data_IF_228575463140
#
_entry.id   IF_228575463140
#
_cell.length_a   1.000
_cell.length_b   1.000
_cell.length_c   1.000
_cell.angle_alpha   90.00
_cell.angle_beta   90.00
_cell.angle_gamma   90.00
#
_symmetry.space_group_name_H-M   'P 1'
#
loop_
_entity.id
_entity.type
_entity.pdbx_description
1 polymer ?
#
# COMPACT_ATOMS: atom_id res chain seq x y z
N UNK A 1 -6.75 -8.34 -10.67
CA UNK A 1 -5.88 -7.41 -9.73
C UNK A 1 -6.42 -6.05 -9.99
N UNK A 2 -6.15 -5.13 -10.88
CA UNK A 2 -6.86 -3.66 -10.91
C UNK A 2 -8.05 -3.62 -11.04
N UNK A 3 -9.39 -4.41 -11.01
CA UNK A 3 -10.73 -4.53 -10.67
C UNK A 3 -11.25 -4.44 -9.47
N UNK A 4 -10.00 -4.32 -8.40
CA UNK A 4 -9.90 -4.21 -7.05
C UNK A 4 -9.82 -2.35 -7.16
N UNK A 5 -9.78 -1.91 -7.92
CA UNK A 5 -8.68 -0.42 -7.84
C UNK A 5 -9.85 0.42 -8.54
N UNK A 6 -10.83 0.04 -9.23
CA UNK A 6 -11.80 0.31 -10.27
C UNK A 6 -11.34 1.28 -11.08
N UNK A 7 -10.39 0.17 -11.86
CA UNK A 7 -10.05 0.81 -13.11
C UNK A 7 -11.43 0.62 -14.08
N UNK A 8 -11.27 1.45 -14.69
CA UNK A 8 -11.87 1.68 -16.40
C UNK A 8 -11.90 1.07 -17.14
N UNK A 9 -10.80 1.89 -17.81
CA UNK A 9 -10.03 1.82 -18.71
C UNK A 9 -8.61 1.70 -18.73
N UNK A 10 -8.23 0.92 -20.06
CA UNK A 10 -6.68 1.14 -20.20
C UNK A 10 -6.48 1.36 -21.69
N UNK A 11 -4.82 2.09 -21.81
CA UNK A 11 -4.65 2.42 -22.98
C UNK A 11 -3.34 2.33 -23.38
N UNK A 12 -3.33 1.71 -24.72
CA UNK A 12 -1.63 1.35 -24.50
C UNK A 12 -1.13 1.97 -26.09
N UNK A 13 0.15 1.94 -26.31
CA UNK A 13 1.03 2.99 -27.26
C UNK A 13 2.14 2.59 -27.35
N UNK A 14 2.75 1.90 -28.03
CA UNK A 14 3.75 1.17 -28.27
C UNK A 14 4.78 2.83 -29.67
N UNK A 15 5.88 2.97 -29.23
CA UNK A 15 6.33 3.68 -30.17
C UNK A 15 7.93 2.88 -30.60
N UNK A 16 7.87 3.36 -31.99
CA UNK A 16 9.27 2.62 -32.35
C UNK A 16 10.08 3.19 -33.25
N UNK A 17 11.30 3.49 -33.04
CA UNK A 17 12.24 3.88 -34.39
C UNK A 17 13.99 3.09 -33.76
N UNK A 18 13.88 2.41 -35.52
CA UNK A 18 14.66 1.67 -35.58
C UNK A 18 14.72 0.53 -33.95
N UNK A 19 16.19 0.15 -33.54
CA UNK A 19 15.92 -0.73 -32.21
C UNK A 19 15.15 -0.39 -30.76
N UNK A 20 14.79 0.95 -30.89
CA UNK A 20 14.49 1.49 -29.62
C UNK A 20 12.88 1.61 -29.52
N UNK A 21 12.49 0.91 -28.40
CA UNK A 21 11.07 0.85 -28.36
C UNK A 21 10.40 1.36 -26.99
N UNK A 22 9.46 2.54 -27.10
CA UNK A 22 9.04 2.68 -25.87
C UNK A 22 7.17 2.41 -26.11
N UNK A 23 7.10 1.96 -24.96
CA UNK A 23 5.66 1.86 -24.31
C UNK A 23 5.27 2.17 -23.24
N UNK A 24 3.72 2.84 -23.44
CA UNK A 24 3.31 3.99 -22.57
C UNK A 24 1.52 3.18 -22.23
N UNK A 25 1.56 3.43 -21.21
CA UNK A 25 0.45 2.46 -20.79
C UNK A 25 -0.46 3.70 -19.61
N UNK A 26 -1.76 3.82 -19.97
CA UNK A 26 -2.73 4.86 -19.20
C UNK A 26 -3.67 4.44 -18.74
N UNK A 27 -3.74 3.90 -17.73
CA UNK A 27 -5.13 3.22 -16.92
C UNK A 27 -5.89 4.54 -15.93
N UNK A 28 -7.26 4.33 -16.43
CA UNK A 28 -8.00 5.49 -15.78
C UNK A 28 -8.97 4.83 -14.87
N UNK A 29 -9.13 5.09 -13.21
CA UNK A 29 -9.77 4.59 -12.41
C UNK A 29 -11.30 5.43 -12.24
N UNK A 30 -12.43 5.25 -11.39
CA UNK A 30 -13.16 5.41 -10.95
C UNK A 30 -12.88 6.35 -9.52
N UNK A 31 -12.00 6.56 -9.10
CA UNK A 31 -11.47 7.30 -8.12
C UNK A 31 -9.50 7.44 -7.69
N UNK A 32 -9.06 8.66 -7.72
CA UNK A 32 -7.81 8.94 -7.49
C UNK A 32 -7.44 8.31 -6.55
N UNK A 33 -7.79 7.54 -5.16
CA UNK A 33 -7.69 6.44 -4.71
C UNK A 33 -7.30 4.94 -5.25
N UNK A 34 -7.73 4.81 -6.13
CA UNK A 34 -7.81 3.74 -6.82
C UNK A 34 -6.84 3.75 -7.94
N UNK A 35 -6.27 4.36 -8.19
CA UNK A 35 -5.30 4.80 -9.31
C UNK A 35 -3.77 4.71 -8.05
N UNK A 36 -3.95 5.75 -7.38
CA UNK A 36 -2.85 5.52 -5.85
C UNK A 36 -2.61 4.35 -6.01
N UNK A 37 -3.56 3.41 -5.63
CA UNK A 37 -3.11 1.89 -5.24
C UNK A 37 -2.62 1.59 -5.95
N UNK A 38 -3.17 1.11 -7.55
CA UNK A 38 -2.82 0.35 -8.62
C UNK A 38 -0.83 1.33 -8.60
N UNK A 39 -1.07 2.73 -8.60
CA UNK A 39 0.38 2.55 -8.49
C UNK A 39 1.56 2.11 -7.91
N UNK A 40 0.88 2.11 -6.28
CA UNK A 40 1.99 1.40 -5.52
C UNK A 40 2.31 -0.45 -5.55
N UNK A 41 1.15 -0.75 -6.04
CA UNK A 41 1.38 -1.99 -6.93
C UNK A 41 1.73 -2.09 -8.16
N UNK A 42 2.11 -1.63 -8.70
CA UNK A 42 2.48 -1.49 -10.42
C UNK A 42 3.70 -1.07 -10.50
N UNK A 43 4.14 0.03 -9.42
CA UNK A 43 5.41 0.91 -10.06
C UNK A 43 6.77 0.30 -9.70
N UNK A 44 7.21 0.19 -10.48
CA UNK A 44 8.40 -0.44 -10.12
C UNK A 44 9.77 0.10 -9.61
N UNK A 45 10.50 -0.41 -8.51
CA UNK A 45 10.98 0.06 -7.34
C UNK A 45 11.57 1.89 -8.07
N UNK A 46 11.99 2.45 -6.83
CA UNK A 46 12.52 3.69 -7.17
C UNK A 46 13.83 3.27 -6.65
N UNK A 47 15.16 3.52 -7.73
CA UNK A 47 16.62 4.28 -7.77
C UNK A 47 16.47 5.72 -7.23
N UNK A 48 15.39 6.59 -7.70
CA UNK A 48 14.71 8.07 -7.61
C UNK A 48 14.12 8.09 -7.72
N UNK A 49 13.70 9.69 -6.88
CA UNK A 49 12.47 10.48 -6.97
C UNK A 49 12.33 11.19 -7.71
N UNK A 50 11.73 11.37 -9.11
CA UNK A 50 11.64 12.69 -10.00
C UNK A 50 10.32 13.70 -9.78
N UNK A 51 10.03 14.59 -9.50
CA UNK A 51 8.70 14.99 -9.24
C UNK A 51 8.00 15.13 -10.71
N UNK A 52 7.25 14.13 -10.84
CA UNK A 52 6.21 14.43 -11.52
C UNK A 52 5.09 14.01 -11.31
N UNK A 53 3.75 14.72 -11.36
CA UNK A 53 2.80 14.26 -11.55
C UNK A 53 2.37 14.42 -9.77
N UNK A 54 1.07 13.88 -9.27
CA UNK A 54 0.82 13.74 -7.57
C UNK A 54 2.27 12.78 -7.33
N UNK A 55 2.45 12.07 -7.94
CA UNK A 55 3.61 10.76 -7.69
C UNK A 55 4.15 10.00 -8.11
N UNK A 56 5.42 9.88 -8.51
CA UNK A 56 6.32 9.52 -9.34
C UNK A 56 7.66 8.45 -8.97
N UNK A 57 7.51 7.61 -9.49
CA UNK A 57 8.75 6.28 -9.71
C UNK A 57 9.30 6.59 -10.72
N UNK A 58 10.97 6.73 -10.96
CA UNK A 58 11.57 6.55 -12.06
C UNK A 58 12.54 5.63 -12.17
N UNK A 59 12.67 4.47 -12.78
CA UNK A 59 14.18 3.34 -13.12
C UNK A 59 14.65 3.43 -14.05
N UNK A 60 16.05 2.88 -14.46
CA UNK A 60 16.69 2.98 -15.22
C UNK A 60 16.02 2.65 -16.89
N UNK A 61 14.35 2.19 -16.83
CA UNK A 61 13.66 2.12 -17.91
C UNK A 61 12.39 2.36 -17.86
N UNK A 62 11.79 2.84 -16.70
CA UNK A 62 10.50 3.27 -16.39
C UNK A 62 10.33 4.15 -15.86
N UNK A 63 9.34 4.95 -16.15
CA UNK A 63 8.50 5.95 -15.63
C UNK A 63 7.31 5.54 -15.01
N UNK A 64 6.70 5.79 -13.80
CA UNK A 64 5.38 5.59 -12.93
C UNK A 64 5.29 6.70 -12.54
N UNK A 65 3.94 7.04 -13.07
CA UNK A 65 3.54 8.34 -12.42
C UNK A 65 1.70 8.24 -11.91
N UNK A 66 1.37 8.86 -11.06
CA UNK A 66 0.00 9.14 -10.63
C UNK A 66 -0.19 10.28 -10.76
N UNK A 67 -1.21 10.28 -11.09
CA UNK A 67 -1.91 12.20 -11.10
C UNK A 67 -3.23 12.16 -11.36
N UNK A 68 -4.31 12.62 -10.16
CA UNK A 68 -5.61 12.52 -10.27
C UNK A 68 -6.00 11.11 -10.16
N UNK A 69 -7.16 10.65 -11.19
CA UNK A 69 -7.66 9.54 -11.26
C UNK A 69 -7.27 7.96 -12.10
N UNK A 70 -5.47 8.48 -12.79
CA UNK A 70 -4.83 8.05 -13.58
C UNK A 70 -3.76 7.79 -13.18
N UNK A 71 -3.46 6.53 -13.49
CA UNK A 71 -1.97 5.46 -13.51
C UNK A 71 -1.42 5.63 -14.75
N UNK A 72 -0.20 6.13 -14.79
CA UNK A 72 0.99 6.41 -16.03
C UNK A 72 1.89 4.69 -16.25
N UNK A 73 2.40 4.16 -16.88
CA UNK A 73 3.35 3.71 -17.14
C UNK A 73 4.24 3.44 -17.99
N UNK A 74 5.17 4.46 -18.44
CA UNK A 74 5.96 4.42 -19.35
C UNK A 74 7.42 3.55 -19.51
N UNK A 75 7.89 2.70 -20.21
CA UNK A 75 9.02 1.71 -19.98
C UNK A 75 9.09 2.04 -21.80
N UNK A 76 10.79 1.60 -21.55
CA UNK A 76 11.57 1.72 -23.18
C UNK A 76 12.44 0.65 -22.58
N UNK A 77 13.23 -0.13 -24.11
CA UNK A 77 13.69 -1.22 -24.09
C UNK A 77 15.27 -1.09 -24.03
N UNK A 78 15.73 0.41 -23.69
CA UNK A 78 16.91 -0.18 -23.85
C UNK A 78 17.85 0.98 -22.61
N UNK A 79 18.63 0.21 -21.44
CA UNK A 79 19.39 0.62 -20.17
C UNK A 79 20.33 1.63 -20.44
N UNK A 80 21.05 1.18 -21.46
CA UNK A 80 22.50 2.31 -21.38
C UNK A 80 22.28 3.24 -22.71
N UNK A 81 20.99 4.00 -22.87
CA UNK A 81 20.67 4.96 -24.08
C UNK A 81 20.02 6.02 -23.44
N UNK A 82 21.40 7.17 -23.05
CA UNK A 82 20.11 8.38 -22.69
C UNK A 82 19.43 8.76 -23.78
N UNK A 83 19.56 8.47 -24.95
CA UNK A 83 18.86 9.23 -26.15
C UNK A 83 17.30 8.45 -25.21
N UNK A 84 16.97 7.15 -25.31
CA UNK A 84 15.89 6.44 -24.52
C UNK A 84 15.34 6.92 -23.53
N UNK A 85 16.71 7.17 -22.57
CA UNK A 85 15.86 7.60 -21.22
C UNK A 85 15.09 9.15 -21.47
N UNK A 86 15.75 10.13 -22.11
CA UNK A 86 15.22 11.38 -22.56
C UNK A 86 13.67 11.22 -22.87
N UNK A 87 13.66 10.32 -24.13
CA UNK A 87 12.03 9.87 -24.46
C UNK A 87 11.18 9.71 -24.19
N UNK A 88 11.52 8.64 -23.19
CA UNK A 88 10.63 7.93 -21.68
C UNK A 88 10.28 9.10 -21.22
N UNK A 89 11.17 9.74 -20.67
CA UNK A 89 11.01 11.00 -19.68
C UNK A 89 10.05 11.98 -20.81
N UNK A 90 10.33 12.14 -21.43
CA UNK A 90 9.65 13.54 -22.32
C UNK A 90 7.89 12.98 -22.81
N UNK A 91 8.07 11.49 -23.12
CA UNK A 91 6.71 11.08 -23.09
C UNK A 91 5.57 11.36 -21.73
N UNK A 92 6.34 11.05 -20.77
CA UNK A 92 5.97 10.80 -19.27
C UNK A 92 5.41 12.33 -19.18
N UNK A 93 6.21 13.25 -19.18
CA UNK A 93 5.92 14.41 -19.06
C UNK A 93 4.48 14.82 -20.05
N UNK A 94 4.43 14.72 -20.85
CA UNK A 94 3.70 15.12 -22.04
C UNK A 94 2.43 14.45 -21.17
N UNK A 95 1.98 13.44 -21.05
CA UNK A 95 1.03 12.56 -20.89
C UNK A 95 0.63 13.19 -19.03
N UNK A 96 1.46 13.57 -18.30
CA UNK A 96 1.37 14.13 -17.20
C UNK A 96 0.52 15.55 -17.29
N UNK A 97 1.22 16.26 -18.41
CA UNK A 97 0.67 17.78 -18.65
C UNK A 97 -0.42 17.89 -18.99
N UNK A 98 -1.20 16.62 -19.97
CA UNK A 98 -2.40 16.64 -20.27
C UNK A 98 -3.29 16.51 -19.36
N UNK A 99 -3.31 15.90 -18.26
CA UNK A 99 -4.28 15.79 -17.21
C UNK A 99 -4.07 17.17 -16.50
N UNK A 100 -5.33 17.95 -16.17
CA UNK A 100 -5.32 19.15 -15.65
C UNK A 100 -5.20 18.80 -13.93
N UNK A 101 -6.38 17.45 -13.85
CA UNK A 101 -6.59 17.28 -12.72
C UNK A 101 -5.58 16.95 -11.32
N UNK A 102 -5.47 17.27 -10.03
CA UNK A 102 -4.33 16.32 -8.67
C UNK A 102 -5.70 15.80 -8.07
N UNK A 103 -4.64 14.22 -7.43
CA UNK A 103 -5.15 13.85 -6.82
C UNK A 103 -4.65 13.88 -5.08
N UNK A 104 -5.46 13.43 -4.14
CA UNK A 104 -5.04 14.19 -3.26
C UNK A 104 -4.51 12.31 -2.09
N UNK A 105 -3.87 12.52 -1.52
CA UNK A 105 -3.18 11.38 -0.68
C UNK A 105 -4.31 10.92 0.05
N UNK A 106 -4.75 9.57 0.32
CA UNK A 106 -5.31 9.12 0.97
C UNK A 106 -5.02 9.14 2.37
N UNK A 107 -6.27 9.54 2.91
CA UNK A 107 -6.15 10.03 4.47
C UNK A 107 -5.41 9.08 5.44
N UNK A 108 -5.99 7.30 5.11
CA UNK A 108 -5.57 6.36 5.69
C UNK A 108 -3.99 6.20 6.11
N UNK A 109 -3.50 7.09 4.90
CA UNK A 109 -2.08 6.49 4.40
C UNK A 109 -1.06 7.60 4.94
N UNK A 110 -1.64 9.20 4.81
CA UNK A 110 -1.34 10.08 5.45
C UNK A 110 -1.39 10.08 7.24
N UNK A 111 -2.23 9.29 7.83
CA UNK A 111 -2.52 8.89 9.19
C UNK A 111 -1.26 7.48 9.66
N UNK A 112 -0.62 7.12 8.69
CA UNK A 112 0.53 6.71 9.56
C UNK A 112 1.49 7.13 10.18
N UNK A 113 1.61 6.53 11.60
CA UNK A 113 2.86 7.09 11.90
C UNK A 113 4.15 7.15 11.31
N UNK A 114 4.54 8.02 11.79
CA UNK A 114 5.84 8.93 11.01
C UNK A 114 7.20 8.21 11.72
N UNK A 115 7.39 7.66 12.72
CA UNK A 115 8.26 7.36 13.59
C UNK A 115 8.72 5.44 13.25
N UNK A 116 10.05 6.05 12.76
CA UNK A 116 10.75 4.60 12.43
C UNK A 116 9.83 3.93 11.06
N UNK A 117 9.12 4.33 10.19
CA UNK A 117 8.68 4.28 9.47
C UNK A 117 9.77 4.61 8.03
N UNK A 118 10.04 3.31 7.22
CA UNK A 118 10.54 3.24 6.03
C UNK A 118 10.08 4.39 5.03
N UNK A 119 10.92 5.43 4.73
CA UNK A 119 10.64 6.06 3.43
C UNK A 119 9.89 5.23 2.59
N UNK A 120 8.56 5.66 2.00
CA UNK A 120 8.35 5.30 0.38
C UNK A 120 7.95 3.86 0.57
N UNK A 121 7.63 2.99 1.95
CA UNK A 121 7.12 1.92 2.14
C UNK A 121 5.13 2.01 2.26
N UNK A 122 4.83 3.31 2.24
CA UNK A 122 3.51 3.45 2.46
C UNK A 122 2.97 2.92 0.98
N UNK A 123 2.02 1.86 1.24
CA UNK A 123 0.45 1.57 0.40
C UNK A 123 -0.55 1.60 0.51
N UNK A 124 -1.06 1.57 -0.68
CA UNK A 124 -3.21 1.75 -0.19
C UNK A 124 -3.41 0.04 -0.69
N UNK A 125 -3.97 -0.31 0.27
CA UNK A 125 -4.94 -1.51 0.19
C UNK A 125 -6.62 -0.93 0.18
N UNK A 126 -6.89 -1.50 -1.01
CA UNK A 126 -8.73 -1.49 -1.03
C UNK A 126 -9.20 -2.90 -0.94
N UNK A 127 -8.50 -4.14 -1.12
CA UNK A 127 -9.16 -5.01 -0.96
C UNK A 127 -8.18 -6.53 -0.88
N UNK A 128 -9.50 -7.64 -0.52
CA UNK A 128 -8.25 -9.01 -0.46
C UNK A 128 -6.91 -8.80 -1.67
N UNK A 129 -6.77 -8.50 -2.50
CA UNK A 129 -5.89 -9.07 -3.39
C UNK A 129 -4.20 -7.98 -2.81
N UNK A 130 -4.83 -6.93 -2.58
CA UNK A 130 -3.84 -5.56 -2.06
C UNK A 130 -3.27 -5.97 -0.82
N UNK A 131 -4.23 -6.72 0.30
CA UNK A 131 -4.05 -6.83 1.65
C UNK A 131 -2.64 -8.16 1.58
N UNK A 132 -3.03 -9.45 0.26
CA UNK A 132 -2.35 -10.24 1.12
C UNK A 132 -0.74 -9.99 0.17
N UNK A 133 -0.95 -9.65 -1.00
CA UNK A 133 0.40 -8.63 -1.62
C UNK A 133 1.25 -8.04 -0.82
N UNK A 134 0.69 -7.02 0.26
CA UNK A 134 1.61 -6.07 0.86
C UNK A 134 1.87 -6.77 2.29
N UNK A 135 0.76 -7.25 3.08
CA UNK A 135 0.57 -7.68 4.52
C UNK A 135 0.71 -9.08 4.52
N UNK A 136 1.29 -10.06 5.45
CA UNK A 136 1.78 -11.30 5.88
C UNK A 136 1.05 -11.38 7.14
N UNK A 137 -0.09 -12.27 6.91
CA UNK A 137 -0.75 -12.34 7.91
C UNK A 137 -1.86 -13.50 7.52
N UNK A 138 -2.51 -14.40 7.90
CA UNK A 138 -3.88 -15.26 7.89
C UNK A 138 -5.06 -14.47 7.55
N UNK A 139 -5.77 -15.01 7.11
CA UNK A 139 -7.35 -14.78 6.99
C UNK A 139 -7.56 -13.48 6.97
N UNK A 140 -6.78 -12.61 5.53
CA UNK A 140 -6.90 -11.60 5.18
C UNK A 140 -8.00 -10.26 4.63
N UNK A 141 -9.00 -11.63 4.49
CA UNK A 141 -10.54 -11.65 3.49
C UNK A 141 -11.47 -11.39 4.35
N UNK A 142 -11.59 -11.68 5.54
CA UNK A 142 -12.39 -11.73 6.89
C UNK A 142 -12.48 -10.59 6.93
N UNK A 143 -11.03 -9.28 6.95
CA UNK A 143 -11.42 -7.87 7.37
C UNK A 143 -12.24 -7.28 6.65
N UNK A 144 -13.44 -7.91 5.53
CA UNK A 144 -13.67 -7.05 4.68
C UNK A 144 -13.65 -5.66 4.68
N UNK A 145 -12.24 -5.43 4.08
CA UNK A 145 -11.86 -3.97 3.03
C UNK A 145 -12.59 -3.70 2.10
N UNK A 146 -13.31 -4.51 1.34
CA UNK A 146 -13.86 -3.88 0.17
C UNK A 146 -14.96 -2.67 0.66
N UNK A 147 -15.36 -3.02 1.87
CA UNK A 147 -16.58 -2.14 2.48
C UNK A 147 -16.02 -1.31 3.41
N UNK A 148 -14.85 -0.79 3.79
CA UNK A 148 -14.03 0.14 4.53
C UNK A 148 -13.33 1.37 3.42
N UNK A 149 -13.22 2.18 4.36
CA UNK A 149 -12.93 3.57 3.75
C UNK A 149 -11.32 3.28 2.58
N UNK A 150 -11.03 2.33 2.93
CA UNK A 150 -9.17 1.87 2.67
C UNK A 150 -8.67 1.75 3.75
N UNK A 151 -7.42 0.56 3.52
CA UNK A 151 -6.36 1.09 4.63
C UNK A 151 -4.87 1.09 4.38
N UNK A 152 -4.10 1.60 5.09
CA UNK A 152 -2.88 2.03 4.81
C UNK A 152 -1.86 1.06 5.60
N UNK A 153 -0.91 0.95 4.25
CA UNK A 153 0.46 0.07 4.66
C UNK A 153 1.75 0.78 4.89
N UNK A 154 2.74 0.30 6.20
CA UNK A 154 3.97 0.87 5.52
C UNK A 154 4.79 -0.53 6.76
N UNK A 155 6.17 -0.05 5.75
CA UNK A 155 7.20 -1.11 6.85
C UNK A 155 7.99 -0.46 7.84
N UNK A 156 8.12 -0.74 9.19
CA UNK A 156 8.88 -0.16 9.87
C UNK A 156 9.85 -0.40 10.61
N UNK A 157 10.97 0.23 10.56
CA UNK A 157 12.16 -0.32 11.12
C UNK A 157 12.60 0.54 12.21
N UNK A 158 12.41 -0.02 13.65
CA UNK A 158 12.46 0.06 14.77
C UNK A 158 14.27 -0.29 14.97
N UNK A 159 15.01 0.65 15.94
CA UNK A 159 16.31 0.23 16.43
C UNK A 159 16.59 0.53 18.35
N UNK A 160 15.60 0.80 18.55
CA UNK A 160 15.68 0.33 20.08
C UNK A 160 14.13 0.51 20.73
N UNK A 161 13.63 -0.27 21.52
CA UNK A 161 14.37 -0.86 22.28
C UNK A 161 14.87 -2.28 21.72
N UNK A 162 14.55 -2.71 20.50
CA UNK A 162 14.40 -4.05 19.65
C UNK A 162 14.68 -3.47 18.70
N UNK A 163 15.90 -3.95 17.86
CA UNK A 163 15.76 -4.38 16.18
C UNK A 163 15.19 -4.95 15.57
N UNK A 164 14.01 -4.71 15.43
CA UNK A 164 12.90 -5.34 14.49
C UNK A 164 11.79 -4.77 13.13
N UNK A 165 11.90 -5.15 12.28
CA UNK A 165 11.19 -5.16 11.29
C UNK A 165 9.96 -5.51 11.07
N UNK A 166 8.84 -4.67 11.13
CA UNK A 166 7.22 -4.75 11.62
C UNK A 166 6.75 -4.19 10.32
N UNK A 167 5.14 -4.49 9.85
CA UNK A 167 4.66 -4.15 8.94
C UNK A 167 3.15 -3.73 9.91
N UNK A 168 2.51 -2.43 9.83
CA UNK A 168 1.64 -1.93 10.45
C UNK A 168 0.51 -1.71 9.73
N UNK A 169 -0.58 -2.29 9.42
CA UNK A 169 -1.56 -2.17 8.54
C UNK A 169 -3.33 -1.63 9.11
N UNK A 170 -3.43 -0.53 8.85
CA UNK A 170 -4.95 0.14 9.17
C UNK A 170 -5.74 0.62 8.36
N UNK A 171 -7.01 -0.24 8.52
CA UNK A 171 -8.17 -0.45 8.08
C UNK A 171 -9.31 0.95 8.46
N UNK A 172 -9.86 1.57 7.82
CA UNK A 172 -10.61 2.96 8.46
C UNK A 172 -11.71 2.33 7.25
N UNK A 173 -13.18 1.69 8.65
CA UNK A 173 -14.27 1.29 8.21
C UNK A 173 -15.64 2.49 8.22
N UNK A 174 -15.00 4.08 8.72
CA UNK A 174 -16.20 4.82 8.89
C UNK A 174 -17.12 4.44 9.62
N UNK A 175 -17.23 3.49 10.22
CA UNK A 175 -18.55 3.20 11.17
C UNK A 175 -17.69 1.94 12.30
N UNK A 176 -18.17 2.14 13.13
CA UNK A 176 -17.69 1.39 14.32
C UNK A 176 -18.61 -0.05 14.30
N UNK A 177 -19.59 -0.28 13.72
CA UNK A 177 -19.99 -1.46 14.01
C UNK A 177 -19.40 -2.37 13.19
N UNK A 178 -18.91 -1.84 11.73
CA UNK A 178 -18.58 -2.62 10.90
C UNK A 178 -17.15 -2.99 11.27
N UNK A 179 -16.16 -2.35 11.95
CA UNK A 179 -15.00 -2.62 12.52
C UNK A 179 -15.08 -3.23 13.39
N UNK A 180 -16.13 -3.14 14.27
CA UNK A 180 -16.18 -4.64 15.17
C UNK A 180 -16.45 -5.79 14.79
N UNK A 181 -17.81 -5.79 14.07
CA UNK A 181 -17.91 -7.22 12.99
C UNK A 181 -16.73 -7.99 11.79
N UNK A 182 -15.96 -7.00 12.02
CA UNK A 182 -14.82 -7.23 11.10
C UNK A 182 -13.80 -8.13 12.15
N UNK A 183 -13.45 -7.63 13.58
CA UNK A 183 -12.98 -7.75 14.14
C UNK A 183 -12.62 -8.71 14.75
N UNK A 184 -14.07 -8.79 15.20
CA UNK A 184 -14.34 -10.30 15.64
C UNK A 184 -14.67 -11.61 14.86
N UNK A 185 -14.96 -11.29 13.29
CA UNK A 185 -14.71 -12.36 12.47
C UNK A 185 -13.00 -12.85 12.34
N UNK A 186 -12.31 -11.79 12.68
CA UNK A 186 -11.04 -12.11 12.21
C UNK A 186 -10.06 -12.56 13.45
N UNK A 187 -10.51 -12.18 14.68
CA UNK A 187 -10.14 -12.83 15.83
C UNK A 187 -10.33 -14.15 15.83
N UNK A 188 -11.60 -14.47 15.94
CA UNK A 188 -12.11 -15.81 16.22
C UNK A 188 -11.59 -16.32 14.95
N UNK A 189 -11.20 -16.68 13.73
CA UNK A 189 -10.54 -17.25 12.72
C UNK A 189 -9.13 -17.20 13.33
N UNK A 190 -8.70 -16.63 13.66
CA UNK A 190 -7.23 -16.72 14.09
C UNK A 190 -7.04 -17.46 15.45
N UNK A 191 -7.79 -17.49 16.34
CA UNK A 191 -7.82 -17.99 17.42
C UNK A 191 -8.24 -19.80 17.35
N UNK A 192 -9.02 -19.95 16.21
CA UNK A 192 -9.29 -21.34 16.07
C UNK A 192 -7.37 -22.03 15.71
N UNK A 193 -6.43 -21.27 14.83
CA UNK A 193 -5.68 -21.98 14.32
C UNK A 193 -4.13 -21.45 15.08
N UNK A 194 -3.99 -20.37 16.70
CA UNK A 194 -3.36 -19.75 17.04
C UNK A 194 -3.83 -19.46 18.59
N UNK A 195 -2.36 -19.41 19.30
CA UNK A 195 -2.75 -19.40 20.59
C UNK A 195 -2.71 -17.54 20.90
N UNK A 196 -3.74 -17.97 21.28
CA UNK A 196 -4.27 -15.95 21.73
C UNK A 196 -3.18 -15.25 23.15
N UNK A 197 -2.23 -14.68 23.03
CA UNK A 197 -1.51 -14.55 24.31
C UNK A 197 -1.84 -13.15 24.65
N UNK A 198 -2.94 -12.58 24.23
CA UNK A 198 -3.28 -11.10 25.56
C UNK A 198 -3.80 -11.70 26.78
N UNK A 199 -3.05 -10.51 27.74
CA UNK A 199 -3.62 -10.17 28.63
C UNK A 199 -5.40 -10.35 28.89
N UNK A 200 -6.12 -11.11 29.35
CA UNK A 200 -7.05 -11.37 29.51
C UNK A 200 -7.87 -10.34 29.76
N UNK A 201 -7.61 -8.68 30.04
CA UNK A 201 -8.44 -8.10 30.83
C UNK A 201 -8.23 -6.73 29.88
N UNK A 202 -7.35 -7.18 28.48
CA UNK A 202 -7.26 -6.35 27.62
C UNK A 202 -8.68 -6.25 26.19
N UNK A 203 -9.69 -5.28 26.61
CA UNK A 203 -10.94 -5.70 25.63
C UNK A 203 -10.38 -5.32 24.19
N UNK A 204 -10.68 -5.48 23.25
CA UNK A 204 -10.65 -5.21 21.64
C UNK A 204 -9.17 -5.23 21.17
N UNK A 205 -8.46 -6.10 21.67
CA UNK A 205 -6.92 -6.11 21.59
C UNK A 205 -6.56 -7.70 21.66
N UNK A 206 -6.27 -8.30 20.44
CA UNK A 206 -5.73 -9.62 20.46
C UNK A 206 -4.39 -9.66 19.93
N UNK A 207 -3.36 -10.34 20.71
CA UNK A 207 -2.11 -10.82 20.28
C UNK A 207 -2.02 -12.29 20.04
N UNK A 208 -1.44 -12.55 19.02
CA UNK A 208 -1.01 -14.09 18.54
C UNK A 208 0.27 -14.35 18.26
N UNK A 209 0.80 -15.30 18.82
CA UNK A 209 2.19 -16.15 18.57
C UNK A 209 1.73 -16.91 17.69
N UNK A 210 2.40 -16.46 15.92
CA UNK A 210 2.69 -17.22 15.26
C UNK A 210 4.17 -17.73 15.32
N UNK A 211 4.34 -19.08 13.95
CA UNK A 211 5.54 -19.75 14.17
C UNK A 211 6.63 -19.09 14.39
N UNK A 212 6.95 -17.52 13.83
CA UNK A 212 8.43 -16.57 13.92
C UNK A 212 7.84 -15.42 13.83
N UNK A 213 6.78 -15.22 14.87
CA UNK A 213 6.03 -13.69 15.00
C UNK A 213 5.47 -13.71 15.29
N UNK A 214 4.83 -12.66 16.26
CA UNK A 214 3.96 -11.70 16.96
C UNK A 214 3.01 -11.79 15.83
N UNK A 215 1.70 -11.82 15.74
CA UNK A 215 0.47 -11.23 15.05
C UNK A 215 -0.52 -10.27 16.36
N UNK A 216 -0.65 -8.20 16.12
CA UNK A 216 -1.28 -7.86 17.09
C UNK A 216 -2.24 -7.76 16.04
N UNK A 217 -3.91 -7.50 16.29
CA UNK A 217 -4.99 -7.20 16.14
C UNK A 217 -5.69 -6.27 16.80
N UNK A 218 -5.73 -5.24 16.79
CA UNK A 218 -6.62 -4.31 17.79
C UNK A 218 -7.57 -2.99 17.07
N UNK A 219 -9.13 -3.61 17.94
CA UNK A 219 -9.84 -2.45 17.06
C UNK A 219 -9.60 -0.90 18.14
N UNK A 220 -9.89 -0.07 17.69
CA UNK A 220 -10.21 1.45 18.00
C UNK A 220 -10.90 2.48 16.87
N UNK A 221 -11.97 2.52 17.88
CA UNK A 221 -13.60 3.05 17.06
C UNK A 221 -13.97 2.12 15.84
N UNK A 222 -13.58 2.77 15.12
CA UNK A 222 -14.24 2.61 13.05
C UNK A 222 -13.26 2.03 12.31
N UNK A 223 -11.78 1.70 13.23
CA UNK A 223 -10.43 1.52 12.79
C UNK A 223 -9.90 0.19 13.35
N UNK A 224 -9.26 -0.92 12.52
CA UNK A 224 -8.82 -2.10 13.00
C UNK A 224 -7.21 -1.81 12.43
N UNK A 225 -5.96 -2.39 13.93
CA UNK A 225 -4.61 -1.63 13.35
C UNK A 225 -4.02 -3.72 13.16
N UNK A 226 -3.65 -3.75 12.38
CA UNK A 226 -2.92 -5.07 12.66
C UNK A 226 -1.17 -4.99 12.20
N UNK A 227 -0.56 -5.28 12.92
CA UNK A 227 0.90 -5.37 13.47
C UNK A 227 1.58 -7.01 13.26
N UNK A 228 2.05 -6.69 12.00
CA UNK A 228 3.03 -8.14 12.17
C UNK A 228 4.40 -8.05 11.77
N UNK A 229 5.07 -9.15 12.06
CA UNK A 229 6.60 -9.47 11.54
C UNK A 229 7.47 -9.23 13.01
N UNK A 230 6.89 -8.93 14.43
CA UNK A 230 7.76 -8.71 15.51
C UNK A 230 8.12 -9.84 16.21
N UNK A 231 9.08 -9.99 16.02
CA UNK A 231 10.14 -11.35 17.31
C UNK A 231 9.40 -11.45 18.36
N UNK A 232 9.43 -9.75 19.31
CA UNK A 232 9.26 -10.01 20.79
C UNK A 232 7.98 -9.40 20.83
N UNK A 233 7.39 -10.46 22.08
CA UNK A 233 5.72 -9.47 22.34
C UNK A 233 5.64 -8.51 22.51
N UNK A 234 6.78 -7.73 23.19
CA UNK A 234 6.60 -6.64 23.21
C UNK A 234 6.66 -5.36 22.35
N UNK A 235 7.10 -5.52 20.99
CA UNK A 235 6.85 -4.83 20.10
C UNK A 235 6.11 -4.53 19.31
N UNK A 236 5.03 -5.17 18.64
CA UNK A 236 3.61 -4.76 18.49
C UNK A 236 3.09 -3.57 19.09
N UNK A 237 3.07 -3.83 20.26
CA UNK A 237 2.37 -3.09 21.30
C UNK A 237 3.14 -1.51 20.87
N UNK A 238 3.78 -1.25 20.94
CA UNK A 238 5.22 -0.23 20.62
C UNK A 238 4.81 0.61 19.73
N UNK A 239 4.33 0.10 18.42
CA UNK A 239 4.32 0.27 17.58
C UNK A 239 2.60 0.60 17.17
N UNK A 240 2.14 0.08 17.81
CA UNK A 240 0.07 0.85 17.71
C UNK A 240 0.02 2.06 18.52
N UNK A 241 0.60 1.77 19.50
CA UNK A 241 0.79 2.97 20.08
C UNK A 241 0.81 4.48 19.86
N UNK A 242 2.13 4.43 18.41
CA UNK A 242 2.36 5.66 17.64
C UNK A 242 0.78 6.06 16.62
N UNK A 243 -0.20 4.97 16.76
CA UNK A 243 -1.58 5.45 15.79
C UNK A 243 -2.29 5.99 16.54
N UNK A 244 -2.39 7.38 16.48
CA UNK A 244 -3.27 8.22 16.88
C UNK A 244 -5.32 8.42 16.25
#
# INVERSE_FOLDING_TARGET
>A
MLKEFGCRTSFSKGFQRGQRRIDAVVYSFSSSQGAYAAYGLLHRGSTTFVARGDASSEDDQSVSIWKDTYFISVSGTSEDDEESKLAVSSVATQLTNSIAGHGELPQVVMRLPSLDRVRGSERLVLGPVSARRFFPAPSLNLLAIPNSRGGGIADYQYQAPFRERMKLLVIDYGNSTAAAQAYQQYVQSIEEQHQNVSPSDVQNRALFKLANSFLLCELREQRILLVSGARKRAAPMILARQVM
#
